data_IF_428461650203
#
_entry.id   IF_428461650203
#
_cell.length_a   1.000
_cell.length_b   1.000
_cell.length_c   1.000
_cell.angle_alpha   90.00
_cell.angle_beta   90.00
_cell.angle_gamma   90.00
#
_symmetry.space_group_name_H-M   'P 1'
#
loop_
_entity.id
_entity.type
_entity.pdbx_description
1 polymer ?
#
# COMPACT_ATOMS: atom_id res chain seq x y z
N UNK A 1 9.30 -3.22 -12.27
CA UNK A 1 9.92 -3.29 -11.29
C UNK A 1 11.30 -3.05 -12.64
N UNK A 2 11.52 -3.63 -13.47
CA UNK A 2 13.31 -4.02 -14.23
C UNK A 2 13.05 -2.04 -14.39
N UNK A 3 12.54 -1.39 -14.95
CA UNK A 3 12.64 -0.02 -15.05
C UNK A 3 13.03 0.90 -14.05
N UNK A 4 13.24 0.68 -13.14
CA UNK A 4 13.76 1.14 -11.73
C UNK A 4 14.81 0.47 -11.06
N UNK A 5 15.59 -0.47 -11.91
CA UNK A 5 17.14 -1.03 -11.68
C UNK A 5 17.90 0.11 -12.28
N UNK A 6 19.23 0.09 -10.85
CA UNK A 6 20.10 0.93 -11.50
C UNK A 6 20.76 0.33 -12.33
N UNK A 7 21.55 -0.73 -12.63
CA UNK A 7 22.21 -1.49 -13.52
C UNK A 7 21.48 -3.08 -13.80
N UNK A 8 20.49 -2.68 -14.50
CA UNK A 8 19.86 -4.20 -14.84
C UNK A 8 21.10 -5.00 -15.55
N UNK A 9 21.89 -5.13 -16.23
CA UNK A 9 23.06 -5.71 -16.81
C UNK A 9 23.56 -6.12 -15.66
N UNK A 10 24.10 -5.71 -14.79
CA UNK A 10 25.00 -6.33 -13.91
C UNK A 10 24.34 -6.87 -12.60
N UNK A 11 23.40 -6.80 -12.54
CA UNK A 11 22.44 -7.64 -11.29
C UNK A 11 21.76 -9.30 -11.78
N UNK A 12 22.30 -9.65 -10.76
CA UNK A 12 21.67 -10.70 -10.42
C UNK A 12 20.21 -10.92 -10.15
N UNK A 13 19.20 -11.59 -10.90
CA UNK A 13 17.71 -11.33 -10.71
C UNK A 13 17.29 -12.68 -10.52
N UNK A 14 17.64 -13.56 -9.55
CA UNK A 14 17.18 -14.72 -9.05
C UNK A 14 16.21 -14.35 -7.96
N UNK A 15 14.88 -14.66 -7.76
CA UNK A 15 13.35 -14.01 -7.62
C UNK A 15 13.68 -15.35 -5.54
N UNK A 16 13.77 -14.59 -4.45
CA UNK A 16 13.86 -15.00 -3.06
C UNK A 16 15.20 -15.24 -2.35
N UNK A 17 16.30 -14.93 -3.37
CA UNK A 17 17.93 -14.54 -3.27
C UNK A 17 18.66 -13.92 -3.52
N UNK A 18 18.64 -12.99 -4.80
CA UNK A 18 19.60 -12.02 -4.75
C UNK A 18 18.86 -10.64 -4.54
N UNK A 19 19.81 -9.60 -4.00
CA UNK A 19 19.13 -8.62 -4.21
C UNK A 19 20.01 -7.49 -5.39
N UNK A 20 18.96 -6.80 -5.52
CA UNK A 20 18.96 -5.67 -6.51
C UNK A 20 18.91 -4.13 -5.90
N UNK A 21 19.24 -3.24 -6.03
CA UNK A 21 19.58 -2.03 -6.43
C UNK A 21 18.39 -1.22 -6.87
N UNK A 22 17.37 -0.70 -6.66
CA UNK A 22 16.46 0.10 -7.29
C UNK A 22 16.46 1.88 -7.08
N UNK A 23 15.89 2.40 -7.88
CA UNK A 23 15.76 4.04 -8.10
C UNK A 23 14.37 4.51 -7.77
N UNK A 24 13.78 4.58 -6.42
CA UNK A 24 12.39 4.89 -6.45
C UNK A 24 11.87 6.09 -7.21
N UNK A 25 10.79 6.50 -7.23
CA UNK A 25 10.43 7.97 -7.55
C UNK A 25 10.51 8.50 -6.86
N UNK A 26 9.89 8.34 -5.45
CA UNK A 26 9.71 8.84 -4.61
C UNK A 26 9.45 8.60 -3.40
N UNK A 27 9.53 9.45 -1.84
CA UNK A 27 9.26 9.09 -1.10
C UNK A 27 7.55 9.38 -0.08
N UNK A 28 7.40 9.00 0.56
CA UNK A 28 6.27 9.14 1.28
C UNK A 28 6.68 8.68 2.84
N UNK A 29 6.29 9.83 3.86
CA UNK A 29 6.24 9.64 5.41
C UNK A 29 5.63 10.11 6.08
N UNK A 30 4.83 9.56 6.69
CA UNK A 30 4.08 9.72 8.16
C UNK A 30 4.81 10.20 9.47
N UNK A 31 4.15 11.40 10.05
CA UNK A 31 4.30 12.28 11.13
C UNK A 31 5.05 11.39 12.35
N UNK A 32 4.87 10.07 12.38
CA UNK A 32 5.80 9.25 13.58
C UNK A 32 6.82 9.65 13.44
N UNK A 33 7.67 8.43 12.15
CA UNK A 33 8.02 8.06 11.42
C UNK A 33 9.29 9.67 10.88
N UNK A 34 8.99 10.03 10.11
CA UNK A 34 9.50 11.33 9.88
C UNK A 34 10.17 11.87 10.31
N UNK A 35 10.02 12.59 11.82
CA UNK A 35 11.05 13.07 12.80
C UNK A 35 12.54 12.48 12.94
N UNK A 36 12.46 11.54 13.02
CA UNK A 36 14.09 10.35 13.20
C UNK A 36 14.44 10.41 11.55
N UNK A 37 13.55 10.31 10.19
CA UNK A 37 14.16 10.24 9.33
C UNK A 37 14.30 11.96 8.60
N UNK A 38 14.01 12.77 8.95
CA UNK A 38 14.25 14.09 8.60
C UNK A 38 15.43 14.35 9.24
N UNK A 39 15.66 14.49 10.73
CA UNK A 39 17.00 14.69 11.72
C UNK A 39 18.18 13.97 10.88
N UNK A 40 18.23 12.43 10.52
CA UNK A 40 19.13 11.80 9.64
C UNK A 40 19.67 12.47 8.48
N UNK A 41 18.83 13.11 7.63
CA UNK A 41 18.47 13.97 6.39
C UNK A 41 19.53 14.96 6.39
N UNK A 42 19.37 15.57 7.59
CA UNK A 42 19.48 16.81 8.04
C UNK A 42 21.16 16.40 7.97
N UNK A 43 22.04 15.59 8.95
CA UNK A 43 23.17 15.13 9.05
C UNK A 43 24.01 14.72 7.81
N UNK A 44 23.35 14.40 6.66
CA UNK A 44 23.61 14.08 5.54
C UNK A 44 24.41 15.75 4.95
N UNK A 45 23.86 16.99 5.07
CA UNK A 45 24.24 17.72 4.36
C UNK A 45 23.92 18.84 3.18
N UNK A 46 22.81 17.76 2.69
CA UNK A 46 22.47 17.99 1.41
C UNK A 46 21.15 19.23 1.38
N UNK A 47 21.64 19.95 0.21
CA UNK A 47 20.66 21.41 0.31
C UNK A 47 19.04 20.98 0.24
N UNK A 48 18.71 19.66 -1.10
CA UNK A 48 17.49 19.40 -0.85
C UNK A 48 17.27 17.62 -1.02
N UNK A 49 16.60 16.91 -1.30
CA UNK A 49 16.17 15.66 -1.64
C UNK A 49 15.96 15.14 -3.11
N UNK A 50 16.67 13.90 -3.14
CA UNK A 50 17.44 13.61 -4.31
C UNK A 50 15.71 13.17 -5.07
N UNK A 51 15.19 12.86 -4.84
CA UNK A 51 13.93 12.75 -4.98
C UNK A 51 12.33 13.17 -4.48
N UNK A 52 11.45 13.51 -5.39
CA UNK A 52 9.86 13.49 -4.69
C UNK A 52 9.55 13.37 -3.31
N UNK A 53 10.13 14.18 -2.28
CA UNK A 53 9.56 13.46 -0.84
C UNK A 53 8.50 14.09 -0.10
N UNK A 54 7.81 13.48 0.67
CA UNK A 54 6.27 13.90 1.33
C UNK A 54 6.57 14.00 2.55
N UNK A 55 5.80 14.69 3.50
CA UNK A 55 5.17 14.48 5.31
C UNK A 55 3.77 14.29 5.06
N UNK A 56 2.87 13.37 5.69
CA UNK A 56 1.72 13.43 6.37
C UNK A 56 1.60 13.21 7.67
N UNK A 57 0.99 14.28 8.31
CA UNK A 57 0.38 14.61 9.60
C UNK A 57 -0.47 14.10 9.83
N UNK A 58 -0.75 12.27 10.22
CA UNK A 58 -2.49 11.82 10.16
C UNK A 58 -2.13 10.98 11.44
N UNK A 59 -0.67 10.40 11.87
CA UNK A 59 -0.42 9.24 12.64
C UNK A 59 -0.47 10.10 14.12
N UNK A 60 -0.28 11.26 14.31
CA UNK A 60 -0.37 11.35 15.67
C UNK A 60 -1.73 12.06 16.32
N UNK A 61 -2.71 11.94 14.98
CA UNK A 61 -4.01 12.07 15.38
C UNK A 61 -4.84 10.80 16.04
N UNK A 62 -5.31 11.13 17.78
CA UNK A 62 -6.32 10.15 18.58
C UNK A 62 -7.89 10.55 18.18
N UNK A 63 -8.16 8.90 17.49
CA UNK A 63 -9.65 9.41 17.36
C UNK A 63 -10.72 8.89 18.75
N UNK A 64 -10.75 9.99 19.33
CA UNK A 64 -11.52 9.88 20.74
C UNK A 64 -12.79 10.22 21.24
N UNK A 65 -12.88 11.53 20.74
CA UNK A 65 -14.32 12.46 21.52
C UNK A 65 -15.17 12.74 19.73
N UNK A 66 -14.66 13.13 18.45
CA UNK A 66 -14.94 13.78 17.40
C UNK A 66 -13.82 14.53 16.52
N UNK A 67 -13.89 14.86 15.00
CA UNK A 67 -12.69 15.16 14.47
C UNK A 67 -12.18 16.42 14.95
N UNK A 68 -13.35 17.79 14.83
CA UNK A 68 -12.89 19.15 15.59
C UNK A 68 -12.04 18.85 16.73
N UNK A 69 -12.30 18.22 17.38
CA UNK A 69 -12.16 18.35 19.42
C UNK A 69 -10.87 17.52 19.06
N UNK A 70 -10.92 16.49 18.61
CA UNK A 70 -9.34 15.71 18.38
C UNK A 70 -8.40 16.33 17.72
N UNK A 71 -8.61 16.76 16.41
CA UNK A 71 -7.76 17.79 15.68
C UNK A 71 -6.80 18.71 16.26
N UNK A 72 -8.06 19.63 17.29
CA UNK A 72 -6.98 20.67 17.88
C UNK A 72 -6.53 20.20 19.01
N UNK A 73 -6.86 19.17 20.22
CA UNK A 73 -5.68 18.09 20.74
C UNK A 73 -4.41 17.31 20.26
N UNK A 74 -4.93 17.35 19.32
CA UNK A 74 -3.31 16.69 18.26
C UNK A 74 -2.85 18.05 17.75
N UNK A 75 -3.07 19.03 17.33
CA UNK A 75 -2.35 19.91 17.26
C UNK A 75 -1.80 21.27 18.53
N UNK A 76 -2.54 20.76 19.66
CA UNK A 76 -1.66 21.49 20.59
C UNK A 76 -0.98 20.92 21.32
N UNK A 77 -0.88 19.14 21.70
CA UNK A 77 -0.24 18.08 21.92
C UNK A 77 0.86 18.09 21.18
N UNK A 78 0.99 18.26 20.34
CA UNK A 78 2.36 17.96 18.94
C UNK A 78 2.90 18.83 18.37
N UNK A 79 2.68 20.11 19.00
CA UNK A 79 2.97 20.96 18.47
C UNK A 79 4.54 21.36 17.97
N UNK A 80 5.21 21.07 18.41
CA UNK A 80 6.75 21.19 18.45
C UNK A 80 7.09 20.08 17.02
N UNK A 81 6.13 19.18 17.12
CA UNK A 81 6.83 17.88 15.92
C UNK A 81 6.36 18.78 14.98
N UNK A 82 4.65 19.10 14.91
CA UNK A 82 4.49 19.47 13.07
C UNK A 82 5.67 21.05 13.01
N UNK A 83 5.51 21.58 13.95
CA UNK A 83 6.37 22.94 13.28
C UNK A 83 7.77 22.59 12.74
N UNK A 84 8.41 21.35 13.87
CA UNK A 84 10.00 21.05 13.16
C UNK A 84 9.37 20.11 11.66
N UNK A 85 8.51 18.71 11.90
CA UNK A 85 8.56 18.67 10.37
C UNK A 85 8.06 19.84 8.80
N UNK A 86 7.19 20.71 9.54
CA UNK A 86 6.62 22.12 8.73
C UNK A 86 8.12 22.55 8.31
N UNK A 87 8.57 22.72 9.05
CA UNK A 87 10.06 24.03 8.78
C UNK A 87 11.10 23.61 8.02
N UNK A 88 11.15 22.00 8.40
CA UNK A 88 12.33 20.87 7.83
C UNK A 88 12.05 21.23 6.69
N UNK A 89 10.82 20.33 6.27
CA UNK A 89 10.08 20.29 4.68
C UNK A 89 10.20 21.36 4.15
N UNK A 90 10.23 22.47 4.10
CA UNK A 90 10.22 23.90 3.70
C UNK A 90 11.48 24.00 3.71
N UNK A 91 12.69 23.84 4.28
CA UNK A 91 13.75 23.78 3.87
C UNK A 91 14.42 23.33 3.16
N UNK A 92 14.07 21.86 2.85
CA UNK A 92 14.56 20.77 1.83
C UNK A 92 13.60 20.62 0.71
N UNK A 93 12.67 21.37 0.53
CA UNK A 93 11.45 21.13 -0.80
C UNK A 93 10.73 19.86 -0.82
N UNK A 94 10.74 19.72 0.70
CA UNK A 94 9.66 18.34 1.22
C UNK A 94 8.51 18.57 0.90
N UNK A 95 7.52 18.12 -0.01
CA UNK A 95 5.99 18.61 0.64
C UNK A 95 5.33 18.24 1.65
N UNK A 96 4.76 19.45 2.32
CA UNK A 96 4.19 18.64 3.58
C UNK A 96 2.20 19.03 3.33
N UNK A 97 1.81 17.87 4.42
CA UNK A 97 0.69 17.83 4.38
C UNK A 97 0.32 17.70 5.94
N UNK A 98 -0.37 19.09 6.23
CA UNK A 98 -0.36 19.65 7.64
C UNK A 98 -1.57 18.60 8.20
N UNK A 99 -1.67 18.34 9.90
CA UNK A 99 -2.45 17.86 10.50
C UNK A 99 -3.87 18.45 9.86
N UNK A 100 -4.90 17.49 9.72
CA UNK A 100 -6.09 17.30 8.82
C UNK A 100 -6.45 17.13 7.91
N UNK A 101 -5.23 16.96 6.78
CA UNK A 101 -5.13 17.04 5.50
C UNK A 101 -5.76 15.50 4.79
N UNK A 102 -5.89 14.59 5.85
CA UNK A 102 -6.11 13.29 5.74
C UNK A 102 -4.89 12.01 5.67
N UNK A 103 -5.87 11.10 5.77
CA UNK A 103 -4.74 9.52 6.01
C UNK A 103 -3.72 9.58 4.51
N UNK A 104 -2.64 9.74 5.09
CA UNK A 104 -1.08 9.45 4.05
C UNK A 104 -1.86 8.75 2.65
N UNK A 105 -2.45 7.38 3.07
CA UNK A 105 -2.00 6.57 2.01
C UNK A 105 -3.68 7.40 1.11
N UNK A 106 -4.52 7.95 1.58
CA UNK A 106 -5.45 8.36 0.46
C UNK A 106 -5.16 9.74 -0.23
N UNK A 107 -4.24 10.59 1.04
CA UNK A 107 -3.57 11.73 0.21
C UNK A 107 -2.41 11.64 -1.46
N UNK A 108 -1.55 10.59 -0.92
CA UNK A 108 -0.74 9.57 -1.78
C UNK A 108 -1.43 9.42 -3.05
N UNK A 109 -3.13 8.30 -3.23
CA UNK A 109 -3.20 7.77 -3.82
C UNK A 109 -4.40 8.64 -4.85
N UNK A 110 -4.70 10.00 -4.35
CA UNK A 110 -5.60 11.12 -4.89
C UNK A 110 -4.33 11.88 -5.31
N UNK A 111 -3.19 12.22 -4.95
CA UNK A 111 -2.25 13.43 -5.53
C UNK A 111 -1.11 12.74 -5.87
N UNK A 112 -0.52 11.84 -6.10
CA UNK A 112 0.78 11.21 -6.16
C UNK A 112 1.12 9.71 -7.07
N UNK A 113 0.71 8.72 -6.58
CA UNK A 113 0.44 7.37 -7.24
C UNK A 113 -0.37 7.33 -8.40
N UNK A 114 0.60 6.82 -9.38
CA UNK A 114 0.58 6.36 -10.45
C UNK A 114 0.90 5.15 -11.28
N UNK A 115 0.10 4.79 -12.31
CA UNK A 115 0.75 3.46 -13.24
C UNK A 115 2.23 3.48 -13.47
N UNK A 116 2.91 2.20 -13.00
CA UNK A 116 4.09 2.08 -13.60
C UNK A 116 5.42 2.84 -13.00
N UNK A 117 4.80 3.66 -11.31
CA UNK A 117 6.13 4.33 -10.94
C UNK A 117 6.27 2.74 -9.80
N UNK A 118 7.40 3.43 -9.03
CA UNK A 118 8.18 2.86 -7.86
C UNK A 118 7.88 3.92 -6.60
N UNK A 119 7.51 3.77 -5.50
CA UNK A 119 7.75 4.65 -4.08
C UNK A 119 8.21 3.26 -3.18
N UNK A 120 8.58 4.19 -1.96
CA UNK A 120 9.18 3.60 -0.91
C UNK A 120 7.80 4.84 0.70
N UNK A 121 7.89 4.13 1.31
CA UNK A 121 7.15 4.91 2.16
C UNK A 121 7.10 4.36 3.85
N UNK A 122 7.29 5.51 4.81
CA UNK A 122 7.58 5.07 6.29
C UNK A 122 6.52 4.38 6.75
N UNK A 123 5.48 3.43 6.09
CA UNK A 123 4.48 3.43 6.40
C UNK A 123 4.22 1.78 5.87
N UNK A 124 3.42 0.71 7.39
CA UNK A 124 3.36 -0.45 6.22
C UNK A 124 2.08 -0.23 5.10
N UNK A 125 1.63 0.70 5.48
CA UNK A 125 0.02 0.66 4.79
C UNK A 125 1.07 1.70 2.95
N UNK A 126 1.75 1.44 3.40
CA UNK A 126 2.06 2.22 1.29
C UNK A 126 2.16 1.39 0.23
N UNK A 127 2.08 -0.06 0.40
CA UNK A 127 0.91 -0.81 -0.75
C UNK A 127 -0.23 -0.50 -1.31
N UNK A 128 -0.62 0.24 -0.55
CA UNK A 128 -2.13 1.09 -1.06
C UNK A 128 -2.54 1.69 -1.94
N UNK A 129 -0.82 2.16 -2.71
CA UNK A 129 -0.57 2.98 -3.96
C UNK A 129 -1.06 1.85 -5.10
N UNK A 130 -0.46 0.48 -4.85
CA UNK A 130 -0.74 -0.95 -5.91
C UNK A 130 -2.36 -0.91 -6.61
N UNK A 131 -3.45 0.00 -5.58
CA UNK A 131 -4.53 0.15 -6.53
C UNK A 131 -4.39 0.83 -7.65
N UNK A 132 -3.56 1.74 -7.88
CA UNK A 132 -3.22 2.54 -9.27
C UNK A 132 -1.70 1.87 -10.03
N UNK A 133 -1.30 1.21 -9.50
CA UNK A 133 -0.58 -0.05 -10.34
C UNK A 133 0.69 0.46 -9.99
N UNK A 134 1.51 1.21 -9.07
CA UNK A 134 2.32 1.75 -8.74
C UNK A 134 2.87 0.83 -7.52
N UNK A 135 4.35 0.22 -8.25
CA UNK A 135 4.93 -0.20 -7.12
C UNK A 135 5.51 0.60 -5.79
N UNK A 136 5.12 -0.03 -5.02
CA UNK A 136 4.54 0.56 -3.33
C UNK A 136 5.02 -0.22 -2.18
N UNK A 137 6.57 0.28 -1.75
CA UNK A 137 6.77 -0.53 -0.50
C UNK A 137 6.79 0.25 0.50
N UNK A 138 6.51 -0.32 2.09
CA UNK A 138 6.85 -0.23 3.51
C UNK A 138 8.03 -0.30 3.71
N UNK A 139 8.71 0.95 4.28
CA UNK A 139 10.24 0.96 4.34
C UNK A 139 10.76 1.71 6.31
N UNK A 140 11.35 1.03 6.55
CA UNK A 140 12.01 2.11 7.92
C UNK A 140 12.70 2.98 7.59
N UNK A 141 12.61 4.47 8.28
CA UNK A 141 13.15 5.44 8.00
C UNK A 141 14.54 5.65 7.75
N UNK A 142 15.64 4.90 7.77
CA UNK A 142 16.79 4.67 7.33
C UNK A 142 16.88 4.75 6.10
N UNK A 143 16.15 3.15 5.68
CA UNK A 143 16.02 3.07 3.95
C UNK A 143 15.26 4.62 3.08
N UNK A 144 14.44 5.41 3.69
CA UNK A 144 13.98 6.58 3.40
C UNK A 144 14.71 7.89 3.09
N UNK A 145 15.51 7.51 4.16
CA UNK A 145 16.58 8.95 4.25
C UNK A 145 17.91 8.29 2.92
N UNK A 146 18.23 7.14 2.65
CA UNK A 146 19.34 6.70 1.76
C UNK A 146 18.50 7.11 0.47
N UNK A 147 17.33 6.65 0.33
CA UNK A 147 16.97 7.26 -1.30
C UNK A 147 16.61 8.83 -1.28
N UNK A 148 16.32 9.54 -0.22
CA UNK A 148 16.44 11.01 0.14
C UNK A 148 17.45 11.91 -0.61
N UNK A 149 19.10 10.75 -0.18
CA UNK A 149 19.91 11.33 -0.08
C UNK A 149 20.98 11.06 -1.45
N UNK A 150 19.65 10.21 -2.40
CA UNK A 150 20.11 9.50 -3.66
C UNK A 150 21.11 8.19 -3.64
N UNK A 151 20.80 7.63 -2.41
CA UNK A 151 21.41 5.87 -2.73
C UNK A 151 20.10 5.16 -3.35
N UNK A 152 20.95 4.07 -3.76
CA UNK A 152 19.80 3.27 -4.38
C UNK A 152 19.24 2.13 -3.60
N UNK A 153 17.56 2.23 -3.67
CA UNK A 153 17.05 1.19 -2.90
C UNK A 153 17.36 0.00 -2.71
N UNK A 154 17.80 -1.04 -1.63
CA UNK A 154 18.56 -2.36 -2.08
C UNK A 154 17.56 -3.19 -1.40
N UNK A 155 16.79 -4.13 -2.08
CA UNK A 155 16.18 -5.23 -1.65
C UNK A 155 15.94 -6.52 -2.32
N UNK A 156 15.70 -7.34 -1.72
CA UNK A 156 16.09 -9.05 -2.17
C UNK A 156 14.67 -9.05 -3.29
N UNK A 157 15.83 -9.70 -4.72
CA UNK A 157 14.26 -9.33 -5.92
C UNK A 157 13.17 -10.85 -5.55
N UNK A 158 11.90 -9.71 -4.96
CA UNK A 158 11.15 -10.33 -4.36
C UNK A 158 10.57 -11.87 -5.51
N UNK A 159 9.72 -12.89 -5.01
CA UNK A 159 9.04 -13.37 -5.13
C UNK A 159 7.92 -13.46 -6.01
N UNK A 160 7.05 -13.73 -7.14
CA UNK A 160 5.98 -12.96 -7.62
C UNK A 160 4.56 -14.19 -6.92
N UNK A 161 3.70 -13.96 -6.46
CA UNK A 161 2.50 -14.26 -5.92
C UNK A 161 1.03 -13.52 -6.70
N UNK A 162 0.87 -14.67 -7.85
CA UNK A 162 -0.19 -14.24 -8.70
C UNK A 162 -1.07 -14.38 -7.77
N UNK A 163 -2.38 -13.82 -8.24
CA UNK A 163 -4.01 -13.34 -7.67
C UNK A 163 -4.77 -13.72 -8.31
N UNK A 164 -5.30 -14.55 -9.19
CA UNK A 164 -6.41 -14.67 -10.62
C UNK A 164 -7.90 -14.62 -9.98
N UNK A 165 -8.27 -13.39 -9.96
CA UNK A 165 -9.84 -12.89 -9.69
C UNK A 165 -10.57 -13.16 -11.22
N UNK A 166 -11.55 -14.05 -10.98
CA UNK A 166 -12.78 -14.26 -11.72
C UNK A 166 -13.97 -13.90 -11.50
N UNK A 167 -15.16 -13.82 -12.65
CA UNK A 167 -16.26 -13.06 -12.03
C UNK A 167 -16.52 -12.09 -11.60
N UNK A 168 -17.40 -11.74 -10.32
CA UNK A 168 -17.83 -10.39 -10.15
C UNK A 168 -18.34 -9.81 -9.13
N UNK A 169 -17.47 -9.38 -7.91
CA UNK A 169 -18.53 -8.67 -6.38
C UNK A 169 -20.21 -8.89 -6.66
N UNK A 170 -20.61 -9.65 -5.70
CA UNK A 170 -21.98 -9.16 -5.79
C UNK A 170 -22.58 -9.51 -4.01
N UNK A 171 -24.35 -8.99 -4.04
CA UNK A 171 -24.45 -8.92 -2.92
C UNK A 171 -23.70 -7.97 -1.63
N UNK A 172 -23.64 -8.37 -0.41
CA UNK A 172 -22.64 -7.55 0.09
C UNK A 172 -21.41 -7.96 -0.07
N UNK A 173 -20.61 -8.18 -0.90
CA UNK A 173 -19.68 -8.74 -0.89
C UNK A 173 -18.50 -7.55 -1.09
N UNK A 174 -17.26 -6.98 -0.90
CA UNK A 174 -16.68 -5.68 -0.91
C UNK A 174 -15.07 -6.48 -1.44
N UNK A 175 -14.88 -5.81 -1.70
CA UNK A 175 -13.23 -5.59 -2.04
C UNK A 175 -12.13 -5.89 -0.89
N UNK A 176 -12.68 -5.31 0.20
CA UNK A 176 -12.30 -6.11 1.84
C UNK A 176 -12.15 -7.78 1.53
N UNK A 177 -13.47 -8.45 1.37
CA UNK A 177 -13.30 -9.52 1.76
C UNK A 177 -12.47 -10.54 0.06
N UNK A 178 -12.20 -9.78 -0.61
CA UNK A 178 -10.94 -10.10 -1.90
C UNK A 178 -9.58 -10.61 -0.79
N UNK A 179 -9.19 -9.10 0.25
CA UNK A 179 -7.93 -9.72 0.79
C UNK A 179 -8.45 -10.40 1.95
N UNK A 180 -9.42 -10.19 2.15
CA UNK A 180 -9.49 -11.70 3.59
C UNK A 180 -9.42 -12.70 3.14
N UNK A 181 -10.21 -12.90 2.07
CA UNK A 181 -9.92 -14.89 1.62
C UNK A 181 -8.48 -14.98 1.33
N UNK A 182 -7.73 -13.78 0.77
CA UNK A 182 -6.36 -14.38 0.38
C UNK A 182 -5.66 -14.54 1.89
N UNK A 183 -5.56 -13.79 2.84
CA UNK A 183 -5.19 -13.61 3.97
C UNK A 183 -5.27 -15.20 4.65
N UNK A 184 -6.72 -15.52 4.50
CA UNK A 184 -6.82 -16.73 4.85
C UNK A 184 -5.98 -18.04 4.31
N UNK A 185 -6.07 -18.09 2.85
CA UNK A 185 -5.04 -18.61 1.66
C UNK A 185 -3.29 -18.66 2.24
N UNK A 186 -3.63 -17.31 2.26
CA UNK A 186 -1.64 -17.36 2.65
C UNK A 186 -1.16 -17.42 4.02
N UNK A 187 -1.90 -17.06 5.33
CA UNK A 187 -1.81 -16.44 6.43
C UNK A 187 -1.00 -15.35 6.70
N UNK A 188 -0.62 -15.19 7.93
CA UNK A 188 0.17 -13.52 8.07
C UNK A 188 1.83 -13.73 7.71
N UNK A 189 2.30 -14.40 7.50
CA UNK A 189 3.66 -15.31 6.55
C UNK A 189 3.74 -15.49 5.56
N UNK A 190 2.78 -15.63 4.47
CA UNK A 190 2.81 -16.49 3.29
C UNK A 190 2.90 -15.83 1.76
N UNK A 191 2.70 -14.34 2.50
CA UNK A 191 3.46 -12.86 1.39
C UNK A 191 4.84 -12.65 1.54
N UNK A 192 5.71 -12.76 2.62
CA UNK A 192 6.99 -12.75 3.01
C UNK A 192 7.52 -12.29 1.82
N UNK A 193 8.37 -11.95 1.98
CA UNK A 193 9.41 -11.63 0.49
C UNK A 193 8.77 -11.60 -0.91
N UNK A 194 7.28 -11.43 -0.93
CA UNK A 194 7.02 -11.60 -2.19
C UNK A 194 6.37 -10.44 -2.41
N UNK A 195 5.95 -10.09 -4.12
CA UNK A 195 4.60 -8.77 -4.54
C UNK A 195 3.61 -9.98 -4.87
N UNK A 196 2.46 -9.48 -4.72
CA UNK A 196 1.15 -10.06 -4.75
C UNK A 196 0.59 -9.48 -5.88
N UNK A 197 0.72 -9.71 -6.75
CA UNK A 197 -0.29 -9.33 -8.71
C UNK A 197 -0.98 -9.96 -8.56
N UNK A 198 -2.76 -9.20 -8.67
CA UNK A 198 -4.05 -9.42 -9.23
C UNK A 198 -4.18 -9.36 -10.48
N UNK A 199 -4.60 -10.14 -10.81
CA UNK A 199 -5.06 -10.32 -12.05
C UNK A 199 -6.54 -11.07 -12.46
N UNK A 200 -6.40 -10.99 -13.91
CA UNK A 200 -7.86 -11.78 -14.71
C UNK A 200 -9.13 -10.95 -14.78
N UNK A 201 -9.65 -11.15 -15.02
CA UNK A 201 -11.11 -10.53 -15.65
C UNK A 201 -12.11 -10.11 -14.62
N UNK A 202 -11.70 -11.08 -13.33
CA UNK A 202 -12.48 -10.16 -12.02
C UNK A 202 -11.57 -9.01 -11.86
N UNK A 203 -10.64 -8.67 -11.62
CA UNK A 203 -9.46 -7.84 -10.90
C UNK A 203 -10.30 -6.49 -12.38
N UNK A 204 -10.67 -6.55 -13.43
CA UNK A 204 -11.22 -5.22 -14.22
C UNK A 204 -12.70 -4.88 -13.64
N UNK A 205 -13.49 -5.76 -13.20
CA UNK A 205 -14.65 -5.18 -12.42
C UNK A 205 -14.13 -4.72 -11.09
N UNK A 206 -13.45 -4.11 -10.55
CA UNK A 206 -12.67 -3.65 -9.25
C UNK A 206 -12.46 -2.58 -9.15
N UNK A 207 -13.41 -1.49 -8.45
CA UNK A 207 -12.85 0.23 -8.54
C UNK A 207 -11.31 0.28 -8.57
N UNK A 208 -10.86 1.56 -8.37
CA UNK A 208 -9.76 2.11 -8.19
C UNK A 208 -9.33 1.89 -6.95
N UNK A 209 -10.40 2.26 -5.80
CA UNK A 209 -10.27 2.45 -4.68
C UNK A 209 -10.68 0.88 -4.18
N UNK A 210 -11.23 0.14 -4.62
CA UNK A 210 -11.13 -1.30 -3.82
C UNK A 210 -10.25 -1.72 -4.37
N UNK A 211 -9.46 -1.58 -4.98
CA UNK A 211 -8.08 -2.12 -5.84
C UNK A 211 -6.83 -1.53 -4.98
N UNK A 212 -7.21 -0.32 -4.05
CA UNK A 212 -6.13 0.21 -3.09
C UNK A 212 -6.76 -0.64 -1.98
N UNK A 213 -7.81 -0.33 -1.37
CA UNK A 213 -8.43 -1.06 -0.61
C UNK A 213 -7.70 -2.67 -0.38
N UNK A 214 -7.82 -3.62 -1.25
CA UNK A 214 -6.91 -5.03 -1.27
C UNK A 214 -5.49 -5.05 -1.28
N UNK A 215 -4.93 -3.70 -1.92
CA UNK A 215 -3.35 -4.05 -1.59
C UNK A 215 -3.18 -2.99 0.11
N UNK A 216 -3.92 -2.40 0.08
CA UNK A 216 -3.65 -1.87 1.48
C UNK A 216 -3.48 -3.07 2.66
N UNK A 217 -4.09 -4.08 2.70
CA UNK A 217 -4.01 -5.19 3.84
C UNK A 217 -2.80 -5.46 3.01
N UNK A 218 -1.90 -5.95 1.85
CA UNK A 218 -0.72 -6.61 1.92
C UNK A 218 0.35 -6.94 2.81
N UNK A 219 0.28 -5.65 3.79
CA UNK A 219 0.73 -5.69 4.81
C UNK A 219 0.77 -7.01 6.01
N UNK A 220 -0.62 -6.81 6.01
CA UNK A 220 -1.29 -7.89 7.34
C UNK A 220 -1.15 -9.57 6.85
N UNK A 221 -0.49 -9.86 5.44
CA UNK A 221 0.11 -11.24 4.92
C UNK A 221 1.69 -11.07 4.74
N UNK A 222 2.20 -10.17 5.08
CA UNK A 222 3.69 -9.85 5.08
C UNK A 222 3.93 -9.76 3.67
N UNK A 223 3.29 -9.28 2.72
CA UNK A 223 3.78 -9.01 1.04
C UNK A 223 4.75 -7.92 1.26
N UNK A 224 6.09 -7.55 0.55
CA UNK A 224 6.75 -7.20 0.20
C UNK A 224 6.06 -5.25 -0.83
N UNK A 225 4.92 -6.24 -1.20
CA UNK A 225 4.03 -5.25 -2.21
C UNK A 225 2.80 -5.97 -2.87
N UNK A 226 2.06 -5.11 -2.98
CA UNK A 226 0.78 -5.50 -3.90
C UNK A 226 0.32 -4.61 -4.82
N UNK A 227 -0.20 -4.99 -5.87
CA UNK A 227 -0.18 -4.36 -7.45
C UNK A 227 -1.46 -4.82 -7.94
N UNK A 228 -2.24 -4.59 -8.98
CA UNK A 228 -2.71 -4.43 -9.78
C UNK A 228 -2.35 -3.89 -11.23
N UNK A 229 -2.79 -5.00 -12.48
CA UNK A 229 -2.83 -3.94 -13.62
C UNK A 229 -3.21 -2.77 -14.25
N UNK A 230 -3.04 -2.00 -14.84
CA UNK A 230 -3.35 -1.21 -15.08
C UNK A 230 -4.89 -1.17 -15.90
N UNK A 231 -6.00 -0.30 -15.77
CA UNK A 231 -7.12 -0.96 -16.57
C UNK A 231 -8.03 0.57 -16.89
N UNK A 232 -9.36 0.56 -17.04
CA UNK A 232 -10.34 1.84 -17.60
C UNK A 232 -10.44 2.54 -15.97
N UNK A 233 -10.66 1.71 -14.71
CA UNK A 233 -11.09 2.25 -13.52
C UNK A 233 -9.95 3.29 -13.11
N UNK A 234 -8.24 2.64 -13.56
CA UNK A 234 -7.20 3.64 -12.94
C UNK A 234 -7.23 4.78 -13.87
N UNK A 235 -7.81 4.69 -15.49
CA UNK A 235 -7.91 5.86 -15.98
C UNK A 235 -8.85 7.20 -15.19
N UNK A 236 -10.47 6.24 -15.26
CA UNK A 236 -11.14 7.22 -14.65
C UNK A 236 -11.16 7.67 -13.02
N UNK A 237 -10.42 6.92 -12.09
CA UNK A 237 -9.88 7.93 -11.11
C UNK A 237 -8.91 8.92 -11.09
N UNK A 238 -7.79 8.45 -11.79
CA UNK A 238 -6.56 9.29 -12.07
C UNK A 238 -7.04 10.59 -12.69
N UNK A 239 -8.36 10.88 -14.04
CA UNK A 239 -9.54 11.93 -14.43
C UNK A 239 -10.01 12.80 -13.57
N UNK A 240 -10.45 11.66 -12.74
CA UNK A 240 -11.38 12.25 -11.28
C UNK A 240 -10.59 12.94 -10.17
N UNK A 241 -9.44 12.90 -10.66
CA UNK A 241 -8.75 13.15 -9.26
C UNK A 241 -7.84 14.57 -9.99
N UNK A 242 -7.91 14.71 -11.11
CA UNK A 242 -7.47 16.04 -12.28
C UNK A 242 -6.22 15.91 -12.54
N UNK A 243 -5.79 14.50 -12.82
CA UNK A 243 -4.57 13.84 -13.62
C UNK A 243 -4.67 13.04 -14.55
N UNK A 244 -5.51 13.75 -15.22
CA UNK A 244 -5.74 13.26 -17.18
C UNK A 244 -4.95 13.31 -17.89
N UNK A 245 -3.45 13.80 -17.73
CA UNK A 245 -2.46 14.07 -18.37
C UNK A 245 -1.26 12.81 -17.98
N UNK A 246 -1.55 12.02 -17.03
CA UNK A 246 -1.18 10.76 -16.51
C UNK A 246 -1.45 9.58 -17.12
N UNK A 247 -3.47 9.70 -16.79
CA UNK A 247 -4.07 8.67 -17.67
C UNK A 247 -3.55 8.84 -18.81
N UNK A 248 -3.65 9.93 -19.76
CA UNK A 248 -3.03 9.45 -21.03
C UNK A 248 -2.28 8.79 -21.43
N UNK A 249 -1.26 9.55 -20.78
CA UNK A 249 0.40 8.47 -20.60
C UNK A 249 0.11 7.11 -20.59
N UNK A 250 -0.35 6.87 -19.22
CA UNK A 250 -0.29 5.65 -19.25
C UNK A 250 -1.20 4.26 -19.89
N UNK A 251 -2.27 5.39 -20.70
CA UNK A 251 -3.17 4.56 -21.78
C UNK A 251 -2.02 4.04 -22.90
N UNK A 252 -1.22 4.89 -23.12
CA UNK A 252 -0.52 4.50 -24.36
C UNK A 252 0.90 3.77 -24.15
N UNK A 253 0.67 3.07 -22.77
CA UNK A 253 1.56 1.92 -22.70
C UNK A 253 0.91 0.53 -21.62
N UNK A 254 -0.14 0.58 -21.85
CA UNK A 254 -1.65 0.21 -21.27
C UNK A 254 -1.07 -1.15 -21.03
N UNK A 255 -0.70 -1.81 -22.48
CA UNK A 255 -0.41 -3.31 -22.47
C UNK A 255 0.85 -3.81 -21.92
N UNK A 256 2.70 -2.57 -21.72
CA UNK A 256 3.24 -3.11 -20.67
C UNK A 256 2.85 -2.56 -19.30
N UNK A 257 1.77 -2.24 -18.66
CA UNK A 257 1.24 -2.30 -17.39
C UNK A 257 -0.03 -3.17 -16.87
N UNK A 258 0.16 -4.07 -17.70
CA UNK A 258 -0.49 -5.75 -17.36
C UNK A 258 0.27 -7.09 -17.11
N UNK A 259 -0.27 -7.51 -16.71
CA UNK A 259 1.02 -8.89 -16.70
C UNK A 259 0.78 -9.57 -18.12
N UNK A 260 1.76 -9.88 -18.41
CA UNK A 260 2.10 -10.91 -19.64
C UNK A 260 1.21 -11.81 -19.70
N UNK A 261 0.97 -12.41 -20.71
CA UNK A 261 -0.03 -13.78 -21.04
C UNK A 261 0.91 -14.62 -20.46
N UNK A 262 0.69 -15.74 -20.18
CA UNK A 262 1.89 -16.73 -19.71
C UNK A 262 2.92 -16.54 -18.51
N UNK A 263 2.70 -15.16 -17.53
CA UNK A 263 3.49 -14.75 -16.61
C UNK A 263 3.79 -16.13 -15.95
N UNK A 264 4.69 -15.91 -15.26
CA UNK A 264 4.94 -16.90 -14.51
C UNK A 264 5.24 -16.42 -13.06
N UNK A 265 4.68 -17.15 -12.01
CA UNK A 265 4.31 -16.85 -10.77
C UNK A 265 5.09 -18.04 -9.89
N UNK A 266 5.42 -17.84 -8.91
CA UNK A 266 5.82 -18.71 -7.63
C UNK A 266 5.00 -19.27 -7.28
N UNK A 267 4.18 -18.94 -6.78
CA UNK A 267 2.46 -19.83 -6.22
C UNK A 267 1.41 -18.60 -7.11
N UNK A 268 0.47 -19.31 -8.10
CA UNK A 268 -1.01 -18.65 -7.55
C UNK A 268 -1.98 -19.07 -6.98
N UNK A 269 -3.14 -18.43 -6.80
CA UNK A 269 -4.16 -18.43 -5.86
C UNK A 269 -5.49 -18.29 -6.50
N UNK A 270 -6.32 -18.59 -7.31
CA UNK A 270 -7.78 -18.03 -7.74
C UNK A 270 -8.98 -18.31 -7.13
N UNK A 271 -9.87 -17.01 -6.90
CA UNK A 271 -10.45 -16.45 -6.42
C UNK A 271 -12.07 -16.76 -7.35
N UNK A 272 -13.09 -16.76 -7.04
CA UNK A 272 -14.33 -16.57 -8.44
C UNK A 272 -15.17 -15.67 -7.33
N UNK A 273 -15.02 -14.50 -7.32
CA UNK A 273 -15.59 -13.20 -7.14
C UNK A 273 -16.77 -13.43 -6.97
N UNK A 274 -17.62 -13.94 -7.48
CA UNK A 274 -18.98 -14.46 -8.32
C UNK A 274 -19.62 -15.42 -6.58
N UNK A 275 -18.54 -16.03 -6.10
CA UNK A 275 -18.70 -17.20 -5.13
C UNK A 275 -18.29 -16.57 -3.76
N UNK A 276 -17.36 -15.47 -3.98
CA UNK A 276 -16.99 -15.05 -2.68
C UNK A 276 -17.94 -14.36 -1.28
N UNK A 277 -18.23 -14.98 -0.18
CA UNK A 277 -19.48 -14.26 0.57
C UNK A 277 -18.56 -13.25 1.65
N UNK A 278 -19.38 -12.31 2.17
CA UNK A 278 -19.05 -11.68 3.41
C UNK A 278 -18.17 -11.84 4.34
N UNK A 279 -16.99 -11.88 4.75
CA UNK A 279 -15.93 -12.19 5.88
C UNK A 279 -15.90 -11.41 6.83
N UNK A 280 -15.53 -11.56 7.81
CA UNK A 280 -15.21 -11.30 9.10
C UNK A 280 -13.72 -12.25 9.40
N UNK A 281 -12.71 -11.10 9.90
CA UNK A 281 -11.79 -12.20 10.78
C UNK A 281 -11.64 -11.66 11.87
N UNK A 282 -10.31 -12.35 12.39
CA UNK A 282 -10.63 -12.64 14.17
C UNK A 282 -11.28 -14.02 14.53
N UNK A 283 -11.03 -14.17 16.20
CA UNK A 283 -10.57 -13.17 16.96
C UNK A 283 -8.96 -13.54 17.01
N UNK A 284 -8.05 -12.88 17.08
CA UNK A 284 -6.57 -12.72 17.41
C UNK A 284 -5.69 -12.42 15.86
N UNK A 285 -5.95 -12.81 15.00
CA UNK A 285 -5.05 -13.16 14.20
C UNK A 285 -6.07 -12.41 13.04
N UNK A 286 -5.50 -11.49 11.52
CA UNK A 286 -6.39 -11.25 10.45
C UNK A 286 -6.24 -12.50 9.33
N UNK A 287 -5.41 -13.56 9.96
CA UNK A 287 -5.69 -14.83 8.61
C UNK A 287 -7.02 -15.84 9.00
N UNK A 288 -7.27 -15.51 10.74
CA UNK A 288 -8.70 -16.21 11.06
C UNK A 288 -10.01 -15.01 10.09
N UNK A 289 -10.06 -15.93 8.86
CA UNK A 289 -11.18 -15.07 8.08
C UNK A 289 -12.67 -16.18 8.64
N UNK A 290 -13.78 -16.06 8.83
CA UNK A 290 -15.09 -16.77 8.86
C UNK A 290 -15.82 -15.92 7.72
N UNK A 291 -16.76 -16.86 7.30
CA UNK A 291 -18.41 -16.06 6.76
C UNK A 291 -18.85 -15.54 7.43
N UNK A 292 -19.71 -14.21 7.66
CA UNK A 292 -20.25 -13.63 8.28
C UNK A 292 -21.58 -14.41 9.03
N UNK A 293 -22.43 -14.59 10.14
CA UNK A 293 -23.65 -15.06 10.51
C UNK A 293 -23.11 -16.89 10.85
N UNK A 294 -23.52 -17.64 9.97
CA UNK A 294 -23.63 -19.22 10.43
C UNK A 294 -22.07 -19.71 10.59
N UNK A 295 -21.01 -19.04 9.47
CA UNK A 295 -19.48 -19.21 9.65
C UNK A 295 -18.70 -18.82 11.37
N UNK A 296 -19.58 -17.52 11.42
CA UNK A 296 -18.74 -17.15 12.61
C UNK A 296 -19.58 -17.90 13.91
N UNK A 297 -20.40 -18.66 14.06
CA UNK A 297 -21.30 -18.73 15.20
C UNK A 297 -20.63 -19.79 15.32
N UNK A 298 -20.72 -21.33 14.21
CA UNK A 298 -19.97 -21.83 13.74
C UNK A 298 -18.18 -21.93 14.83
N UNK A 299 -17.60 -21.36 14.24
CA UNK A 299 -15.76 -21.19 14.64
C UNK A 299 -16.19 -20.97 16.14
N UNK A 300 -17.16 -19.99 16.56
CA UNK A 300 -17.48 -20.07 18.00
C UNK A 300 -17.47 -20.81 18.87
N UNK A 301 -18.35 -21.62 18.57
CA UNK A 301 -18.64 -23.13 19.47
C UNK A 301 -17.97 -24.04 19.07
N UNK A 302 -16.92 -24.39 18.10
CA UNK A 302 -15.70 -25.23 17.76
C UNK A 302 -14.53 -24.88 18.46
N UNK A 303 -14.25 -23.29 18.92
CA UNK A 303 -13.50 -23.00 19.71
C UNK A 303 -13.58 -22.19 20.98
N UNK A 304 -14.78 -22.51 21.62
CA UNK A 304 -15.32 -22.08 22.64
C UNK A 304 -14.93 -20.41 22.80
N UNK A 305 -15.24 -19.74 22.03
CA UNK A 305 -15.41 -18.46 22.32
C UNK A 305 -16.85 -17.54 22.27
N UNK A 306 -16.51 -16.45 23.27
CA UNK A 306 -17.82 -16.15 23.08
C UNK A 306 -18.36 -15.31 21.57
N UNK A 307 -19.88 -15.40 21.34
CA UNK A 307 -20.68 -15.35 20.37
C UNK A 307 -20.88 -13.76 20.56
N UNK A 308 -20.91 -13.01 21.94
CA UNK A 308 -21.18 -11.50 22.18
C UNK A 308 -19.88 -10.74 21.66
N UNK A 309 -20.17 -10.25 20.55
CA UNK A 309 -18.84 -9.12 20.04
C UNK A 309 -19.00 -7.74 20.95
N UNK A 310 -17.49 -7.22 21.67
CA UNK A 310 -17.44 -6.77 22.75
C UNK A 310 -16.62 -5.51 21.78
N UNK A 311 -16.16 -5.68 20.66
CA UNK A 311 -15.43 -4.57 19.58
C UNK A 311 -15.41 -5.14 18.66
N UNK A 312 -15.69 -4.27 17.16
CA UNK A 312 -15.41 -4.49 15.90
C UNK A 312 -15.34 -3.68 15.26
N UNK A 313 -14.07 -3.43 14.61
CA UNK A 313 -13.71 -2.50 13.10
C UNK A 313 -14.12 -2.86 11.78
N UNK A 314 -14.65 -1.69 11.45
CA UNK A 314 -15.15 -2.04 10.19
C UNK A 314 -14.94 -0.93 9.07
#
# INVERSE_FOLDING_TARGET
>A
LINHLSDPASQEMERGRSYADFHPDRVAMQDATAQMALLQFMTAGLPTTAVPSTVHCDHLILAKVGAKLDLRDANDVNREVYDFLRSVSAKYGVGFWGPGSGIIHQVVLENYAFPGGMMIGTDSHTPNAGGLGMVAIGVGGADAVDVMTGFPFNVRWPKVIGVKLTGKLSGWSSPKDVILEVARVLTVEGGTGAVIEYFGEGADTISATGKATICNMGAEIGATCSVFGYDQHMSDYLKATGRSEIASAAGKVAEHLRPDDGALYDKTIEIDLSALKPLINGPHTPDLAHRVGAGVAKAAAENEWPLEISSALI
#
